data_IF_380526345868
#
_entry.id   IF_380526345868
#
_cell.length_a   1.000
_cell.length_b   1.000
_cell.length_c   1.000
_cell.angle_alpha   90.00
_cell.angle_beta   90.00
_cell.angle_gamma   90.00
#
_symmetry.space_group_name_H-M   'P 1'
#
loop_
_entity.id
_entity.type
_entity.pdbx_description
1 polymer ?
#
# COMPACT_ATOMS: atom_id res chain seq x y z
N UNK A 1 -1.16 -32.34 -21.20
CA UNK A 1 -1.44 -31.14 -22.28
C UNK A 1 -1.42 -29.69 -21.67
N UNK A 2 -0.61 -28.95 -22.73
CA UNK A 2 0.46 -27.88 -21.61
C UNK A 2 -0.65 -26.78 -21.63
N UNK A 3 -0.51 -26.04 -20.03
CA UNK A 3 -1.72 -24.51 -20.02
C UNK A 3 -1.36 -23.91 -20.83
N UNK A 4 -2.10 -22.67 -20.80
CA UNK A 4 -2.22 -21.75 -21.70
C UNK A 4 -1.04 -20.82 -21.40
N UNK A 5 -0.05 -20.63 -20.24
CA UNK A 5 0.86 -20.12 -19.90
C UNK A 5 2.08 -21.16 -20.46
N UNK A 6 1.93 -22.18 -20.56
CA UNK A 6 2.77 -22.92 -21.64
C UNK A 6 2.72 -23.09 -23.08
N UNK A 7 1.89 -22.76 -23.55
CA UNK A 7 1.89 -22.58 -24.90
C UNK A 7 2.23 -21.05 -25.51
N UNK A 8 2.31 -20.36 -24.56
CA UNK A 8 2.62 -18.77 -24.87
C UNK A 8 3.94 -19.02 -24.47
N UNK A 9 5.13 -19.38 -23.94
CA UNK A 9 6.17 -19.68 -23.61
C UNK A 9 6.50 -20.35 -25.03
N UNK A 10 6.01 -21.84 -25.30
CA UNK A 10 6.45 -22.60 -26.61
C UNK A 10 6.24 -21.92 -27.93
N UNK A 11 5.49 -20.89 -28.01
CA UNK A 11 5.07 -19.98 -29.20
C UNK A 11 6.12 -18.76 -29.70
N UNK A 12 6.21 -18.31 -28.37
CA UNK A 12 7.22 -17.30 -28.17
C UNK A 12 8.98 -17.94 -28.86
N UNK A 13 9.01 -19.16 -28.31
CA UNK A 13 10.63 -19.54 -28.92
C UNK A 13 10.32 -20.72 -30.10
N UNK A 14 9.03 -20.84 -30.13
CA UNK A 14 9.04 -22.08 -31.16
C UNK A 14 7.93 -22.00 -31.96
N UNK A 15 7.47 -20.57 -33.03
CA UNK A 15 6.31 -20.19 -33.18
C UNK A 15 5.91 -21.25 -34.34
N UNK A 16 6.47 -22.35 -34.63
CA UNK A 16 6.37 -23.19 -35.72
C UNK A 16 5.52 -24.08 -35.14
N UNK A 17 4.92 -24.20 -33.89
CA UNK A 17 3.91 -25.29 -32.88
C UNK A 17 2.74 -24.51 -33.30
N UNK A 18 2.42 -23.03 -33.86
CA UNK A 18 1.06 -22.34 -33.34
C UNK A 18 0.21 -22.97 -33.96
N UNK A 19 0.34 -24.23 -34.90
CA UNK A 19 -1.38 -24.48 -35.26
C UNK A 19 -1.34 -26.21 -34.92
N UNK A 20 -0.69 -26.38 -33.64
CA UNK A 20 -0.96 -27.48 -32.31
C UNK A 20 -1.64 -26.83 -30.56
N UNK A 21 -1.44 -25.26 -31.21
CA UNK A 21 -2.16 -24.69 -29.93
C UNK A 21 -3.64 -24.55 -30.24
N UNK A 22 -4.30 -25.26 -28.96
CA UNK A 22 -5.56 -25.57 -28.77
C UNK A 22 -6.25 -24.37 -27.84
N UNK A 23 -5.26 -23.78 -27.44
CA UNK A 23 -6.20 -22.36 -26.06
C UNK A 23 -5.40 -21.17 -26.68
N UNK A 24 -5.78 -20.91 -27.70
CA UNK A 24 -5.47 -19.22 -27.96
C UNK A 24 -6.55 -18.30 -27.31
N UNK A 25 -7.81 -18.77 -26.96
CA UNK A 25 -8.69 -18.18 -26.57
C UNK A 25 -8.39 -18.17 -24.88
N UNK A 26 -7.42 -19.11 -24.51
CA UNK A 26 -7.63 -18.93 -23.03
C UNK A 26 -6.06 -17.49 -22.81
N UNK A 27 -5.40 -16.80 -23.76
CA UNK A 27 -4.81 -15.98 -23.63
C UNK A 27 -5.06 -14.54 -23.03
N UNK A 28 -4.69 -13.84 -22.13
CA UNK A 28 -5.07 -12.67 -21.57
C UNK A 28 -4.48 -11.84 -22.46
N UNK A 29 -4.80 -10.29 -22.49
CA UNK A 29 -4.44 -9.62 -23.45
C UNK A 29 -2.58 -9.12 -22.96
N UNK A 30 -2.15 -9.00 -22.15
CA UNK A 30 -0.76 -9.53 -21.90
C UNK A 30 0.00 -10.79 -22.08
N UNK A 31 -0.32 -11.64 -22.29
CA UNK A 31 -0.26 -12.93 -22.85
C UNK A 31 -0.25 -12.49 -24.40
N UNK A 32 -0.94 -12.15 -25.19
CA UNK A 32 -1.00 -11.47 -26.32
C UNK A 32 -0.17 -10.28 -26.52
N UNK A 33 0.18 -9.06 -25.69
CA UNK A 33 1.23 -8.50 -25.77
C UNK A 33 2.94 -8.79 -26.12
N UNK A 34 3.00 -9.98 -24.93
CA UNK A 34 4.18 -10.55 -25.25
C UNK A 34 4.62 -11.02 -25.93
N UNK A 35 3.71 -12.24 -26.68
CA UNK A 35 3.45 -13.01 -27.66
C UNK A 35 3.95 -12.04 -29.00
N UNK A 36 3.17 -11.36 -29.54
CA UNK A 36 3.45 -10.00 -30.66
C UNK A 36 4.10 -9.52 -30.66
N UNK A 37 4.98 -9.29 -29.25
CA UNK A 37 6.18 -8.21 -29.47
C UNK A 37 7.69 -9.55 -29.67
N UNK A 38 7.29 -10.51 -29.28
CA UNK A 38 8.34 -11.51 -30.07
C UNK A 38 8.24 -12.28 -31.20
N UNK A 39 6.73 -12.33 -31.61
CA UNK A 39 6.80 -12.86 -32.69
C UNK A 39 5.75 -12.30 -33.81
N UNK A 40 5.77 -11.43 -34.17
CA UNK A 40 4.68 -10.30 -34.69
C UNK A 40 3.84 -10.93 -36.30
N UNK A 41 4.33 -12.13 -36.54
CA UNK A 41 3.53 -12.89 -37.49
C UNK A 41 2.17 -13.59 -36.86
N UNK A 42 1.84 -13.10 -35.75
CA UNK A 42 0.70 -13.95 -35.05
C UNK A 42 0.14 -12.39 -34.81
N UNK A 43 -0.15 -11.58 -35.58
CA UNK A 43 -1.06 -10.34 -35.73
C UNK A 43 -2.45 -10.92 -36.37
N UNK A 44 -2.23 -11.35 -37.36
CA UNK A 44 -3.80 -11.55 -37.76
C UNK A 44 -4.17 -12.94 -36.71
N UNK A 45 -3.82 -14.04 -36.46
CA UNK A 45 -4.25 -14.88 -35.47
C UNK A 45 -4.81 -14.08 -34.44
N UNK A 46 -3.75 -12.88 -34.01
CA UNK A 46 -4.63 -12.04 -32.60
C UNK A 46 -5.83 -11.03 -32.90
N UNK A 47 -6.24 -11.24 -34.08
CA UNK A 47 -7.19 -10.58 -34.68
C UNK A 47 -8.66 -11.60 -34.42
N UNK A 48 -8.74 -12.79 -34.32
CA UNK A 48 -9.58 -13.70 -34.23
C UNK A 48 -10.19 -13.38 -32.31
N UNK A 49 -9.25 -13.21 -31.51
CA UNK A 49 -9.81 -12.92 -29.96
C UNK A 49 -9.80 -11.57 -29.96
N UNK A 50 -10.79 -11.12 -29.05
CA UNK A 50 -11.03 -10.15 -28.26
C UNK A 50 -9.76 -9.48 -27.38
N UNK A 51 -9.10 -10.51 -26.65
CA UNK A 51 -7.95 -10.38 -25.89
C UNK A 51 -6.84 -9.96 -26.65
N UNK A 52 -6.82 -10.79 -27.98
CA UNK A 52 -5.63 -10.53 -29.03
C UNK A 52 -5.80 -9.22 -29.55
N UNK A 53 -7.31 -8.38 -30.04
CA UNK A 53 -7.35 -7.49 -30.42
C UNK A 53 -6.73 -6.26 -29.55
N UNK A 54 -7.22 -6.56 -28.03
CA UNK A 54 -6.34 -5.75 -26.83
C UNK A 54 -5.19 -5.38 -26.90
N UNK A 55 -4.26 -6.66 -27.18
CA UNK A 55 -2.94 -6.60 -27.11
C UNK A 55 -1.84 -6.20 -28.23
N UNK A 56 -2.86 -6.76 -29.54
CA UNK A 56 -2.69 -5.64 -30.71
C UNK A 56 -2.46 -4.39 -30.34
N UNK A 57 -3.81 -3.60 -29.74
CA UNK A 57 -3.93 -2.17 -30.12
C UNK A 57 -2.75 -1.89 -29.20
N UNK A 58 -2.58 -2.38 -27.73
CA UNK A 58 -1.76 -1.81 -27.23
C UNK A 58 -0.15 -1.48 -28.14
N UNK A 59 0.26 -2.82 -28.50
CA UNK A 59 1.39 -2.73 -29.81
C UNK A 59 1.46 -2.04 -30.94
N UNK A 60 0.22 -1.73 -31.77
CA UNK A 60 -0.26 -1.01 -32.97
C UNK A 60 -1.45 -0.44 -32.57
N UNK A 61 -1.45 0.92 -32.16
CA UNK A 61 -2.39 1.67 -31.98
C UNK A 61 -2.91 2.19 -33.46
N UNK A 62 -2.40 2.25 -34.17
CA UNK A 62 -2.96 2.59 -36.09
C UNK A 62 -3.55 1.74 -36.41
N UNK A 63 -4.15 0.56 -36.05
CA UNK A 63 -4.58 -0.43 -36.08
C UNK A 63 -6.07 -0.22 -35.61
N UNK A 64 -6.40 0.70 -34.79
CA UNK A 64 -7.69 1.41 -34.28
C UNK A 64 -8.83 0.99 -35.00
N UNK A 65 -9.04 1.78 -36.45
CA UNK A 65 -9.92 1.54 -36.72
C UNK A 65 -10.42 0.43 -37.68
N UNK A 66 -9.61 -1.15 -37.46
CA UNK A 66 -10.15 -2.10 -38.40
C UNK A 66 -10.47 -2.89 -36.34
N UNK A 67 -10.56 -2.54 -35.51
CA UNK A 67 -10.79 -3.39 -34.12
C UNK A 67 -12.81 -2.62 -34.12
N UNK A 68 -13.52 -3.83 -34.35
CA UNK A 68 -14.90 -3.61 -33.93
C UNK A 68 -15.43 -4.32 -32.78
N UNK A 69 -14.01 -5.28 -32.01
CA UNK A 69 -14.99 -5.89 -30.68
C UNK A 69 -14.41 -5.03 -29.66
N UNK A 70 -14.22 -3.70 -29.30
CA UNK A 70 -14.20 -2.87 -28.46
C UNK A 70 -15.09 -3.26 -27.18
N UNK A 71 -16.14 -3.78 -27.37
CA UNK A 71 -17.20 -4.27 -26.52
C UNK A 71 -16.87 -5.51 -25.86
N UNK A 72 -16.19 -6.01 -26.32
CA UNK A 72 -15.88 -7.51 -25.64
C UNK A 72 -14.61 -7.71 -24.81
N UNK A 73 -14.22 -6.00 -24.87
CA UNK A 73 -12.36 -6.14 -23.74
C UNK A 73 -13.27 -5.95 -22.32
N UNK A 74 -12.90 -7.11 -21.66
CA UNK A 74 -12.72 -6.83 -20.41
C UNK A 74 -12.34 -5.78 -19.36
N UNK A 75 -12.70 -5.16 -18.57
CA UNK A 75 -11.47 -4.44 -17.45
C UNK A 75 -10.38 -4.48 -17.24
N UNK A 76 -9.65 -5.87 -17.80
CA UNK A 76 -9.08 -6.28 -17.67
C UNK A 76 -7.76 -5.75 -18.72
N UNK A 77 -8.45 -5.71 -19.86
CA UNK A 77 -7.98 -5.90 -21.53
C UNK A 77 -7.66 -4.16 -21.32
N UNK A 78 -8.86 -3.67 -20.96
CA UNK A 78 -9.29 -1.97 -20.74
C UNK A 78 -7.85 -1.39 -20.00
N UNK A 79 -7.67 -1.65 -18.55
CA UNK A 79 -6.71 -1.41 -17.77
C UNK A 79 -5.19 -1.60 -18.68
N UNK A 80 -4.93 -2.70 -19.26
CA UNK A 80 -3.24 -2.55 -20.52
C UNK A 80 -3.18 -2.48 -21.08
N UNK A 81 -4.47 -1.97 -21.99
CA UNK A 81 -4.40 -0.77 -23.26
C UNK A 81 -4.33 0.42 -22.25
N UNK A 82 -4.85 0.90 -22.03
CA UNK A 82 -5.14 2.15 -21.59
C UNK A 82 -3.77 2.76 -21.03
N UNK A 83 -2.92 1.65 -19.85
CA UNK A 83 -1.95 1.90 -19.65
C UNK A 83 -0.57 2.23 -20.72
N UNK A 84 -0.79 1.66 -21.93
CA UNK A 84 -0.17 1.89 -22.81
C UNK A 84 -0.59 2.35 -24.16
N UNK A 85 -1.65 3.15 -24.16
CA UNK A 85 -2.83 3.69 -25.14
C UNK A 85 -3.29 4.71 -24.24
N UNK A 86 -3.49 5.67 -23.81
CA UNK A 86 -4.23 6.56 -23.51
C UNK A 86 -4.95 6.93 -24.20
N UNK A 87 -4.99 7.12 -25.59
CA UNK A 87 -5.32 7.79 -26.33
C UNK A 87 -7.44 6.76 -27.14
N UNK A 88 -7.12 5.60 -26.19
CA UNK A 88 -8.37 4.65 -26.66
C UNK A 88 -9.33 5.38 -25.44
N UNK A 89 -8.99 6.07 -24.11
CA UNK A 89 -10.15 6.17 -23.03
C UNK A 89 -11.30 6.56 -23.36
N UNK A 90 -11.62 7.55 -24.59
CA UNK A 90 -12.64 7.08 -25.01
C UNK A 90 -13.65 6.15 -25.36
N UNK A 91 -12.97 5.68 -25.75
CA UNK A 91 -13.65 4.15 -26.08
C UNK A 91 -13.74 2.75 -24.80
N UNK A 92 -13.31 3.24 -24.09
CA UNK A 92 -13.70 2.43 -22.77
C UNK A 92 -14.81 2.61 -22.27
N UNK A 93 -15.81 1.09 -21.98
CA UNK A 93 -16.41 1.57 -21.56
C UNK A 93 -16.77 0.71 -19.93
N UNK A 94 -15.65 0.52 -19.49
CA UNK A 94 -15.40 -0.16 -18.57
C UNK A 94 -14.47 0.09 -17.35
N UNK A 95 -14.71 1.86 -17.45
CA UNK A 95 -14.38 2.73 -16.23
C UNK A 95 -15.08 2.45 -15.18
N UNK A 96 -16.71 2.20 -14.98
CA UNK A 96 -16.98 1.35 -13.97
C UNK A 96 -17.19 0.29 -13.03
N UNK A 97 -15.99 -0.15 -14.14
CA UNK A 97 -15.78 -2.05 -12.86
C UNK A 97 -14.08 -1.83 -12.39
N UNK A 98 -13.62 -0.79 -12.98
CA UNK A 98 -12.33 0.01 -12.31
C UNK A 98 -12.52 -0.34 -10.95
N UNK A 99 -11.86 -0.94 -10.44
CA UNK A 99 -10.86 -0.93 -8.80
C UNK A 99 -10.26 -0.22 -8.27
N UNK A 100 -9.96 0.08 -6.84
CA UNK A 100 -8.94 1.03 -6.29
C UNK A 100 -7.31 0.66 -7.04
N UNK A 101 -6.98 -0.69 -7.24
CA UNK A 101 -5.87 -1.31 -7.84
C UNK A 101 -5.74 -0.71 -9.15
N UNK A 102 -7.29 -0.87 -9.89
CA UNK A 102 -7.18 -0.68 -11.40
C UNK A 102 -7.21 0.79 -11.77
N UNK A 103 -7.77 1.90 -10.91
CA UNK A 103 -7.05 3.44 -10.99
C UNK A 103 -6.02 3.43 -10.58
N UNK A 104 -5.11 3.10 -9.28
CA UNK A 104 -3.86 3.50 -8.89
C UNK A 104 -2.95 2.74 -10.04
N UNK A 105 -2.84 1.86 -10.55
CA UNK A 105 -2.09 1.44 -11.75
C UNK A 105 -2.13 2.17 -12.94
N UNK A 106 -3.41 2.65 -13.09
CA UNK A 106 -3.39 3.45 -14.33
C UNK A 106 -3.14 4.55 -14.18
N UNK A 107 -3.34 5.39 -13.24
CA UNK A 107 -3.20 6.86 -12.71
C UNK A 107 -1.47 7.18 -12.95
N UNK A 108 -0.65 5.79 -11.85
CA UNK A 108 0.84 5.95 -11.65
C UNK A 108 1.07 5.99 -13.66
N UNK A 109 0.69 5.43 -14.44
CA UNK A 109 1.45 5.17 -16.10
C UNK A 109 0.72 5.80 -16.82
N UNK A 110 -0.63 6.52 -16.21
CA UNK A 110 -1.02 7.57 -17.48
C UNK A 110 -2.02 8.77 -16.53
N UNK A 111 -0.97 9.65 -15.63
CA UNK A 111 -1.51 10.84 -15.38
C UNK A 111 -2.35 11.90 -15.90
N UNK A 112 -2.56 11.51 -16.96
CA UNK A 112 -3.69 12.66 -17.46
C UNK A 112 -4.70 12.02 -17.81
N UNK A 113 -5.32 11.14 -17.55
CA UNK A 113 -6.26 10.20 -17.43
C UNK A 113 -6.76 10.54 -16.06
N UNK A 114 -6.64 11.55 -15.24
CA UNK A 114 -6.87 11.89 -14.57
C UNK A 114 -8.75 12.66 -13.85
N UNK A 115 -8.74 13.37 -15.39
CA UNK A 115 -10.43 13.56 -15.54
C UNK A 115 -11.25 12.46 -15.62
N UNK A 116 -10.98 11.19 -16.08
CA UNK A 116 -11.68 9.98 -16.48
C UNK A 116 -11.97 9.45 -14.78
N UNK A 117 -10.59 9.71 -13.68
CA UNK A 117 -11.09 9.43 -12.81
C UNK A 117 -11.88 9.77 -11.78
N UNK A 118 -12.16 11.20 -12.17
CA UNK A 118 -13.01 11.88 -11.57
C UNK A 118 -14.73 11.83 -11.97
N UNK A 119 -14.71 11.81 -13.51
CA UNK A 119 -16.27 11.37 -14.45
C UNK A 119 -16.50 10.14 -14.13
N UNK A 120 -15.53 9.14 -13.16
CA UNK A 120 -16.35 7.71 -12.94
C UNK A 120 -16.08 7.90 -11.66
N UNK A 121 -15.89 8.46 -10.80
CA UNK A 121 -15.50 8.65 -9.34
C UNK A 121 -14.67 7.68 -8.27
N UNK A 122 -13.54 7.36 -9.95
CA UNK A 122 -12.22 6.47 -9.07
C UNK A 122 -11.96 7.40 -7.67
N UNK A 123 -11.68 8.36 -7.80
CA UNK A 123 -10.89 9.13 -6.32
C UNK A 123 -11.47 8.11 -4.69
N UNK A 124 -12.78 8.18 -5.09
CA UNK A 124 -13.79 7.34 -4.25
C UNK A 124 -13.20 5.77 -3.94
N UNK A 125 -12.91 4.93 -5.08
CA UNK A 125 -13.02 4.07 -5.01
C UNK A 125 -11.38 3.55 -4.67
N UNK A 126 -10.58 4.65 -4.41
CA UNK A 126 -8.88 4.26 -4.54
C UNK A 126 -9.17 3.60 -2.28
N UNK A 127 -8.32 2.98 -2.13
CA UNK A 127 -8.56 2.64 -0.58
C UNK A 127 -7.11 3.17 -0.17
N UNK A 128 -6.86 3.32 1.16
CA UNK A 128 -5.82 3.84 1.90
C UNK A 128 -4.07 3.88 1.57
N UNK A 129 -3.83 2.03 1.17
CA UNK A 129 -2.71 1.51 0.79
C UNK A 129 -2.18 2.73 -0.76
N UNK A 130 -3.77 1.90 -1.89
CA UNK A 130 -3.63 2.62 -2.88
C UNK A 130 -3.44 4.06 -3.16
N UNK A 131 -4.00 4.98 -2.27
CA UNK A 131 -3.67 6.28 -2.25
C UNK A 131 -1.93 6.97 -1.78
N UNK A 132 -1.67 6.08 -0.50
CA UNK A 132 -0.25 6.03 -0.09
C UNK A 132 0.54 5.95 -1.27
N UNK A 133 0.36 4.87 -2.08
CA UNK A 133 1.25 4.97 -3.15
C UNK A 133 1.25 5.54 -4.49
N UNK A 134 -0.24 6.09 -4.44
CA UNK A 134 -0.63 7.08 -5.63
C UNK A 134 0.05 8.35 -5.48
N UNK A 135 -0.04 8.78 -4.56
CA UNK A 135 0.40 10.19 -3.79
C UNK A 135 2.10 10.79 -3.67
N UNK A 136 2.42 9.20 -3.21
CA UNK A 136 3.75 8.86 -3.03
C UNK A 136 4.74 9.05 -4.26
N UNK A 137 4.03 8.42 -5.22
CA UNK A 137 4.38 8.80 -6.85
C UNK A 137 4.29 10.01 -7.86
N UNK A 138 2.96 10.22 -7.91
CA UNK A 138 2.71 11.39 -8.33
C UNK A 138 1.66 12.39 -7.64
N UNK A 139 2.58 13.00 -6.53
CA UNK A 139 2.48 13.93 -5.89
C UNK A 139 1.30 15.33 -6.02
N UNK A 140 0.92 15.63 -7.40
CA UNK A 140 0.29 16.13 -8.23
C UNK A 140 -1.41 16.13 -7.67
N UNK A 141 -1.30 14.51 -7.41
CA UNK A 141 -2.98 14.32 -7.20
C UNK A 141 -2.91 14.01 -5.82
N UNK A 142 -2.41 15.07 -5.06
CA UNK A 142 -2.85 15.09 -3.59
C UNK A 142 -4.01 15.87 -2.95
N UNK A 143 -4.15 16.82 -4.11
CA UNK A 143 -5.43 17.79 -3.92
C UNK A 143 -7.24 16.92 -4.82
N UNK A 144 -6.80 15.70 -5.02
CA UNK A 144 -7.65 15.23 -5.41
C UNK A 144 -8.24 14.28 -4.28
N UNK A 145 -7.77 14.22 -3.22
CA UNK A 145 -7.62 13.72 -2.26
C UNK A 145 -8.64 14.82 -1.02
N UNK A 146 -9.69 13.88 -0.02
CA UNK A 146 -10.50 14.50 1.26
C UNK A 146 -9.24 14.48 1.97
N UNK A 147 -9.83 15.00 3.37
CA UNK A 147 -9.25 15.41 5.03
C UNK A 147 -9.65 13.20 5.23
N UNK A 148 -10.42 12.72 5.05
CA UNK A 148 -10.62 11.76 5.37
C UNK A 148 -9.90 10.03 4.50
N UNK A 149 -9.29 10.55 3.25
CA UNK A 149 -7.96 9.86 2.96
C UNK A 149 -7.26 9.54 4.07
N UNK A 150 -6.08 11.29 4.30
CA UNK A 150 -4.84 11.04 4.62
C UNK A 150 -4.90 10.84 5.97
N UNK A 151 -6.01 11.32 7.00
CA UNK A 151 -6.34 10.31 8.16
C UNK A 151 -6.26 9.01 8.33
N UNK A 152 -6.61 8.40 7.26
CA UNK A 152 -6.63 7.00 7.20
C UNK A 152 -5.05 6.53 6.93
N UNK A 153 -3.82 7.22 6.94
CA UNK A 153 -2.52 7.59 6.99
C UNK A 153 -1.96 6.61 8.45
N UNK A 154 -1.18 5.32 8.69
CA UNK A 154 -0.79 5.61 9.83
C UNK A 154 0.92 6.22 9.78
N UNK A 155 1.36 6.38 10.71
CA UNK A 155 2.71 7.18 10.76
C UNK A 155 3.51 6.35 10.26
N UNK A 156 3.83 5.03 10.10
CA UNK A 156 4.32 4.79 8.87
C UNK A 156 4.56 4.79 7.71
N UNK A 157 2.58 5.25 7.35
CA UNK A 157 2.71 5.53 6.06
C UNK A 157 3.46 7.00 6.16
N UNK A 158 2.81 8.24 6.82
CA UNK A 158 3.10 9.46 6.96
C UNK A 158 5.33 9.29 7.07
N UNK A 159 5.59 8.58 7.50
CA UNK A 159 7.06 8.34 7.90
C UNK A 159 7.47 8.31 6.18
N UNK A 160 7.30 6.99 4.99
CA UNK A 160 7.24 6.89 4.38
C UNK A 160 7.31 8.20 3.05
N UNK A 161 6.18 8.82 3.19
CA UNK A 161 5.70 9.69 2.16
C UNK A 161 6.26 11.17 2.78
N UNK A 162 6.63 11.24 3.51
CA UNK A 162 7.47 12.71 4.37
C UNK A 162 9.35 12.30 3.84
N UNK A 163 9.57 11.39 3.79
CA UNK A 163 11.42 10.97 3.49
C UNK A 163 11.15 11.21 1.78
N UNK A 164 9.91 10.74 1.12
CA UNK A 164 9.95 10.57 -0.33
C UNK A 164 9.26 12.23 -0.85
N UNK A 165 8.50 13.01 -0.12
CA UNK A 165 8.28 13.79 -0.54
C UNK A 165 7.50 15.02 0.57
N UNK A 166 9.09 15.65 1.06
CA UNK A 166 8.89 16.19 2.04
C UNK A 166 7.90 17.44 1.94
N UNK A 167 7.43 18.07 1.17
CA UNK A 167 6.41 19.37 0.82
C UNK A 167 5.17 18.77 1.35
N UNK A 168 4.81 17.42 2.00
CA UNK A 168 3.85 17.08 2.77
C UNK A 168 3.80 17.54 4.35
N UNK A 169 4.96 18.33 4.81
CA UNK A 169 5.00 18.15 6.35
C UNK A 169 3.67 18.97 6.55
N UNK A 170 3.76 20.37 6.24
CA UNK A 170 2.95 21.27 6.49
C UNK A 170 1.52 20.61 6.49
N UNK A 171 1.08 19.62 5.21
CA UNK A 171 -0.23 18.70 5.38
C UNK A 171 -0.12 17.92 6.38
N UNK A 172 0.97 16.90 6.74
CA UNK A 172 1.07 16.02 7.90
C UNK A 172 0.85 16.76 9.31
N UNK A 173 1.26 17.75 9.55
CA UNK A 173 0.66 18.45 10.55
C UNK A 173 -0.51 18.47 11.10
N UNK A 174 -1.61 18.33 10.08
CA UNK A 174 -3.02 17.70 10.21
C UNK A 174 -3.65 17.04 10.99
N UNK A 175 -2.50 16.21 10.82
CA UNK A 175 -2.97 14.73 11.33
C UNK A 175 -2.32 14.05 12.53
N UNK A 176 -2.54 13.53 13.31
CA UNK A 176 -2.23 12.92 14.61
C UNK A 176 -0.98 12.22 14.15
N UNK A 177 -1.35 11.44 12.82
CA UNK A 177 -0.20 10.19 12.96
C UNK A 177 0.64 10.95 12.15
N UNK A 178 0.41 11.88 11.14
CA UNK A 178 1.77 12.56 10.66
C UNK A 178 2.59 13.43 11.77
N UNK A 179 2.04 13.83 12.71
CA UNK A 179 2.84 14.51 13.78
C UNK A 179 3.60 13.55 14.32
N UNK A 180 2.79 11.87 14.67
CA UNK A 180 4.05 10.77 14.97
C UNK A 180 4.93 10.70 14.09
N UNK A 181 4.98 11.04 12.84
CA UNK A 181 6.55 10.61 11.34
C UNK A 181 7.11 11.78 11.96
N UNK A 182 6.56 13.12 12.40
CA UNK A 182 7.56 13.97 11.88
C UNK A 182 8.51 14.13 13.27
N UNK A 183 7.42 13.68 14.47
CA UNK A 183 8.40 13.50 15.63
C UNK A 183 9.35 12.73 15.87
N UNK A 184 9.52 11.66 14.80
CA UNK A 184 10.21 10.30 14.67
C UNK A 184 11.73 10.86 14.21
N UNK A 185 11.12 11.75 13.15
CA UNK A 185 12.45 12.45 12.14
C UNK A 185 13.11 13.64 12.90
N UNK A 186 12.15 14.39 13.32
CA UNK A 186 12.32 15.57 14.04
C UNK A 186 11.88 16.14 14.96
N UNK A 187 12.58 15.42 15.99
CA UNK A 187 12.09 16.09 17.60
C UNK A 187 12.23 17.20 18.20
N UNK A 188 13.08 17.44 17.64
CA UNK A 188 13.00 19.18 17.83
C UNK A 188 11.67 20.14 17.56
N UNK A 189 10.55 19.31 16.82
CA UNK A 189 9.95 20.04 16.34
C UNK A 189 8.25 19.58 17.67
N UNK A 190 9.27 19.49 18.73
CA UNK A 190 7.53 18.73 19.68
C UNK A 190 6.91 19.65 20.20
N UNK A 191 7.78 20.94 20.35
CA UNK A 191 6.47 22.03 20.83
C UNK A 191 5.80 23.34 19.98
N UNK A 192 5.42 22.60 18.63
CA UNK A 192 4.91 22.65 17.64
C UNK A 192 3.62 21.89 17.34
N UNK A 193 3.98 20.53 18.02
CA UNK A 193 2.74 19.51 18.15
C UNK A 193 1.84 19.94 19.07
N UNK A 194 0.44 20.14 18.06
CA UNK A 194 -0.87 20.77 18.93
C UNK A 194 -1.60 19.19 18.96
N UNK A 195 -1.30 18.19 18.80
CA UNK A 195 -2.02 16.68 18.26
C UNK A 195 -1.49 15.96 19.72
N UNK A 196 -0.71 15.84 20.69
CA UNK A 196 -0.34 14.90 21.56
C UNK A 196 -1.27 14.27 22.24
N UNK A 197 -2.54 14.97 22.46
CA UNK A 197 -3.79 14.72 23.74
C UNK A 197 -4.61 13.77 22.48
N UNK A 198 -4.37 13.77 21.01
CA UNK A 198 -5.40 12.99 20.29
C UNK A 198 -4.41 11.29 19.70
N UNK A 199 -3.50 11.78 20.22
CA UNK A 199 -2.50 10.59 20.18
C UNK A 199 -3.07 8.88 20.82
N UNK A 200 -3.13 8.03 20.14
CA UNK A 200 -3.64 6.69 21.09
C UNK A 200 -2.23 5.76 21.34
N UNK A 201 -2.96 4.53 21.72
CA UNK A 201 -1.38 3.97 22.35
C UNK A 201 -0.89 3.79 21.34
N UNK A 202 -1.55 3.13 20.30
CA UNK A 202 -0.60 2.66 18.89
C UNK A 202 0.62 3.80 18.70
N UNK A 203 -0.03 4.90 18.53
CA UNK A 203 0.91 6.04 18.06
C UNK A 203 1.65 6.94 19.22
N UNK A 204 1.62 6.15 20.34
CA UNK A 204 2.34 6.57 22.22
C UNK A 204 3.44 5.45 21.41
N UNK A 205 3.49 4.12 21.16
CA UNK A 205 3.95 3.26 21.29
C UNK A 205 5.16 3.31 20.26
N UNK A 206 4.45 3.48 19.07
CA UNK A 206 5.83 4.33 17.34
C UNK A 206 6.40 5.42 18.06
N UNK A 207 5.75 6.68 18.79
CA UNK A 207 6.75 7.56 18.89
C UNK A 207 8.05 7.16 19.79
N UNK A 208 7.26 6.36 21.01
CA UNK A 208 8.50 5.94 22.49
C UNK A 208 9.18 4.88 21.93
N UNK A 209 9.24 4.14 20.82
CA UNK A 209 10.43 3.16 20.82
C UNK A 209 11.09 3.50 19.61
N UNK A 210 10.91 4.91 19.10
CA UNK A 210 12.09 5.49 17.84
C UNK A 210 12.42 6.84 19.20
N UNK A 211 11.86 7.94 20.00
CA UNK A 211 12.08 8.96 20.91
C UNK A 211 11.75 8.89 22.20
N UNK A 212 12.43 8.00 23.03
CA UNK A 212 12.37 7.70 24.41
C UNK A 212 12.26 8.73 25.71
N UNK A 213 12.87 10.23 24.64
CA UNK A 213 12.41 11.19 25.39
C UNK A 213 11.08 12.40 25.11
N UNK A 214 10.31 11.47 24.57
CA UNK A 214 8.97 11.87 24.83
C UNK A 214 8.05 11.38 25.95
N UNK A 215 8.79 10.51 26.73
CA UNK A 215 7.87 10.30 28.17
C UNK A 215 7.70 11.19 28.74
N UNK A 216 8.13 12.33 28.92
CA UNK A 216 7.53 13.44 30.17
C UNK A 216 6.24 14.07 29.42
N UNK A 217 6.05 13.92 28.02
CA UNK A 217 4.88 14.58 27.58
C UNK A 217 3.42 13.83 28.06
N UNK A 218 4.35 12.12 27.65
CA UNK A 218 3.64 11.19 28.53
C UNK A 218 2.46 11.54 29.82
N UNK A 219 3.24 12.28 30.63
CA UNK A 219 2.71 12.54 31.51
C UNK A 219 1.51 13.43 31.88
N UNK A 220 2.03 14.82 30.97
CA UNK A 220 0.92 15.85 30.93
C UNK A 220 0.07 15.33 30.34
N UNK A 221 0.29 14.50 28.90
CA UNK A 221 -1.53 14.19 27.93
C UNK A 221 -2.33 12.48 28.91
N UNK A 222 -1.32 12.85 29.91
CA UNK A 222 -2.35 11.35 31.07
C UNK A 222 -2.06 9.80 29.72
N UNK A 223 -0.72 9.63 28.76
CA UNK A 223 -0.89 9.03 27.56
C UNK A 223 -0.86 7.28 28.48
N UNK A 224 0.02 7.18 29.42
CA UNK A 224 0.34 6.03 30.02
C UNK A 224 -0.74 5.21 30.36
N UNK A 225 -2.38 6.17 30.71
CA UNK A 225 -3.53 4.91 30.96
C UNK A 225 -4.15 4.77 29.80
N UNK A 226 -3.79 5.07 28.66
CA UNK A 226 -4.63 4.65 27.45
C UNK A 226 -3.75 3.10 27.04
N UNK A 227 -2.54 3.27 27.55
CA UNK A 227 -1.63 1.61 27.20
C UNK A 227 -2.38 0.26 28.23
N UNK A 228 -2.99 -0.95 27.12
CA UNK A 228 -3.42 -1.69 27.76
C UNK A 228 -2.11 -2.98 27.23
N UNK A 229 -2.46 -4.33 28.11
CA UNK A 229 -1.94 -5.18 28.55
C UNK A 229 -0.08 -5.26 27.11
N UNK A 230 -1.33 -5.62 25.94
CA UNK A 230 0.13 -5.53 24.84
C UNK A 230 1.03 -4.28 24.63
N UNK A 231 0.42 -3.14 24.38
CA UNK A 231 1.12 -1.81 24.42
C UNK A 231 2.32 -1.83 25.11
N UNK A 232 2.32 -2.23 26.24
CA UNK A 232 3.17 -2.14 27.66
C UNK A 232 4.07 -3.20 27.40
N UNK A 233 3.90 -4.38 26.79
CA UNK A 233 4.76 -5.47 26.71
C UNK A 233 5.35 -5.49 25.20
N UNK A 234 4.77 -4.70 24.29
CA UNK A 234 5.43 -4.28 22.83
C UNK A 234 6.70 -2.80 23.31
N UNK A 235 5.93 -1.74 24.12
CA UNK A 235 7.17 -0.74 24.55
C UNK A 235 8.22 -0.98 25.28
N UNK A 236 7.74 -2.07 26.19
CA UNK A 236 8.78 -2.56 27.09
C UNK A 236 10.22 -3.17 26.41
N UNK A 237 9.55 -4.46 25.41
CA UNK A 237 10.59 -5.11 24.39
C UNK A 237 11.12 -3.90 23.50
N UNK A 238 10.78 -2.79 23.53
CA UNK A 238 11.73 -1.75 22.83
C UNK A 238 12.24 -0.99 23.43
N UNK A 239 11.88 -0.77 24.50
CA UNK A 239 12.51 0.29 25.01
C UNK A 239 12.31 0.41 27.10
N UNK A 240 13.45 -0.47 27.44
CA UNK A 240 13.27 -1.47 28.79
C UNK A 240 13.48 -0.15 30.11
N UNK A 241 13.93 0.63 29.62
CA UNK A 241 13.56 1.98 31.00
C UNK A 241 12.49 2.62 31.07
N UNK A 242 11.22 2.01 30.19
CA UNK A 242 10.09 2.37 30.95
C UNK A 242 9.53 1.48 32.16
N UNK A 243 10.27 0.04 32.23
CA UNK A 243 9.66 -0.81 33.35
C UNK A 243 8.78 -0.13 34.69
N UNK A 244 10.04 1.07 35.12
CA UNK A 244 9.61 2.25 36.23
C UNK A 244 8.27 2.67 36.17
N UNK A 245 7.55 3.11 34.58
CA UNK A 245 6.37 2.97 34.44
C UNK A 245 5.45 2.61 34.55
N UNK A 246 5.75 1.60 34.16
CA UNK A 246 4.98 0.40 33.39
C UNK A 246 3.86 -0.04 35.40
N UNK A 247 2.36 -0.09 35.12
CA UNK A 247 1.89 -0.24 36.21
C UNK A 247 2.13 -2.07 36.79
N UNK A 248 2.27 -1.98 37.87
CA UNK A 248 2.55 -3.57 38.28
C UNK A 248 1.50 -4.55 37.62
N UNK A 249 0.23 -3.93 37.90
CA UNK A 249 -0.71 -5.14 37.37
C UNK A 249 -0.72 -5.76 35.89
N UNK A 250 0.04 -5.17 34.97
CA UNK A 250 0.48 -5.20 33.65
C UNK A 250 1.68 -6.22 33.98
N UNK A 251 2.57 -6.77 34.46
CA UNK A 251 3.37 -7.38 34.82
C UNK A 251 2.67 -9.12 35.31
N UNK A 252 1.54 -8.75 35.94
CA UNK A 252 1.06 -9.90 36.71
C UNK A 252 0.39 -10.42 35.09
N UNK A 253 -0.22 -10.19 34.23
CA UNK A 253 -0.12 -10.54 32.90
C UNK A 253 0.56 -11.21 32.08
N UNK A 254 1.91 -10.70 32.04
CA UNK A 254 2.52 -11.18 31.58
C UNK A 254 3.11 -13.26 31.35
N UNK A 255 2.90 -13.61 30.01
CA UNK A 255 3.12 -15.08 30.34
C UNK A 255 4.70 -15.79 30.53
N UNK A 256 5.14 -16.67 30.94
CA UNK A 256 6.49 -17.25 30.98
C UNK A 256 7.29 -17.15 29.88
N UNK A 257 6.73 -17.16 28.56
CA UNK A 257 7.30 -17.35 27.11
C UNK A 257 8.01 -15.70 27.23
N UNK A 258 6.64 -14.74 27.60
CA UNK A 258 7.26 -13.11 27.54
C UNK A 258 8.15 -13.00 28.37
N UNK A 259 8.28 -13.37 29.85
CA UNK A 259 9.35 -12.97 30.90
C UNK A 259 10.47 -13.54 30.38
N UNK A 260 10.87 -14.62 29.53
CA UNK A 260 11.75 -15.11 29.06
C UNK A 260 12.48 -14.26 27.53
N UNK A 261 11.64 -13.84 26.82
CA UNK A 261 11.84 -13.49 25.83
C UNK A 261 12.18 -11.97 26.29
N UNK A 262 11.77 -11.16 27.16
CA UNK A 262 12.40 -9.67 28.11
C UNK A 262 13.59 -10.10 28.57
N UNK A 263 13.46 -11.17 29.70
CA UNK A 263 14.88 -11.41 30.19
C UNK A 263 16.25 -11.66 29.07
N UNK A 264 16.08 -12.70 28.23
CA UNK A 264 16.91 -12.81 26.97
C UNK A 264 17.62 -11.53 26.18
N UNK A 265 16.41 -10.77 25.85
CA UNK A 265 16.66 -9.34 25.72
C UNK A 265 17.62 -8.95 26.27
N UNK A 266 17.04 -8.42 27.92
CA UNK A 266 17.28 -7.23 28.66
C UNK A 266 17.90 -8.49 29.75
N UNK A 267 18.73 -8.94 30.00
CA UNK A 267 19.10 -9.55 31.55
C UNK A 267 19.14 -8.92 32.53
N UNK A 268 18.48 -8.75 33.26
CA UNK A 268 18.21 -8.32 34.79
C UNK A 268 17.53 -7.62 35.07
N UNK A 269 17.20 -6.54 33.71
CA UNK A 269 16.40 -5.43 33.66
C UNK A 269 15.06 -5.79 34.55
N UNK A 270 14.45 -6.94 34.57
CA UNK A 270 13.53 -6.92 34.96
C UNK A 270 12.59 -7.46 36.52
N UNK A 271 14.10 -8.17 36.77
CA UNK A 271 14.27 -9.31 37.94
C UNK A 271 13.07 -9.04 39.19
N UNK A 272 13.23 -8.13 39.58
CA UNK A 272 12.58 -7.32 40.76
C UNK A 272 10.89 -6.88 40.21
N UNK A 273 10.56 -6.81 38.88
CA UNK A 273 9.31 -6.87 38.62
C UNK A 273 8.54 -8.14 38.00
N UNK A 274 9.71 -9.43 37.93
CA UNK A 274 9.23 -10.33 37.99
C UNK A 274 9.53 -11.17 39.48
N UNK A 275 9.66 -10.67 40.23
CA UNK A 275 9.59 -11.99 41.68
C UNK A 275 8.43 -10.97 41.76
N UNK A 276 8.22 -9.61 42.27
CA UNK A 276 7.18 -9.16 42.56
C UNK A 276 5.58 -9.70 42.13
N UNK A 277 5.94 -9.92 40.65
CA UNK A 277 4.94 -10.41 39.98
C UNK A 277 4.18 -11.80 40.45
N UNK A 278 5.28 -12.94 40.47
CA UNK A 278 5.37 -13.99 41.11
C UNK A 278 5.17 -14.15 42.10
N UNK A 279 5.31 -13.48 43.24
CA UNK A 279 4.64 -13.30 44.52
C UNK A 279 3.17 -12.86 44.53
N UNK A 280 2.69 -12.20 43.97
CA UNK A 280 1.61 -11.72 44.06
C UNK A 280 0.07 -13.06 43.31
N UNK A 281 0.39 -13.77 42.43
CA UNK A 281 -0.21 -14.78 42.29
C UNK A 281 -0.03 -16.58 42.60
N UNK A 282 0.81 -16.14 44.38
CA UNK A 282 0.84 -17.13 45.18
C UNK A 282 -0.35 -16.60 46.12
#
# INVERSE_FOLDING_TARGET
MFSAFGWKHILITQPQFANKCEKWDEFYSADWIKLLSAQPQFQEKAKEYSHGWAGLLAIKPELANECKCYRMFGRWDWSELLSSQPQFADKCDKWHEFTSWYWRELLLMQPQLSDKCTEYNGWGRLNSADWSILVEAQPQFADKSTANEWERFHSGVWSRLLSTQPQFAEKAKGFKAGWVAILQSNPELADECSKWNEFESGDWINLLSVQPQFADKCRECKCWRKFKYLDWYNLLSSQPQFANKCPNRIYDKLTQKQWEELEAQYPGVFEGKRMLSTLRKL
#
